data_IF_646153447007
#
_entry.id   IF_646153447007
#
_cell.length_a   1.000
_cell.length_b   1.000
_cell.length_c   1.000
_cell.angle_alpha   90.00
_cell.angle_beta   90.00
_cell.angle_gamma   90.00
#
_symmetry.space_group_name_H-M   'P 1'
#
loop_
_entity.id
_entity.type
_entity.pdbx_description
1 polymer ?
#
# COMPACT_ATOMS: atom_id res chain seq x y z
N UNK A 1 10.36 29.46 -38.97
CA UNK A 1 10.87 29.54 -37.48
C UNK A 1 9.58 29.06 -36.68
N UNK A 2 9.88 27.24 -36.16
CA UNK A 2 9.36 26.52 -35.04
C UNK A 2 9.08 27.51 -33.34
N UNK A 3 7.78 27.57 -33.72
CA UNK A 3 7.00 27.97 -32.38
C UNK A 3 7.31 27.50 -30.88
N UNK A 4 8.22 27.71 -29.89
CA UNK A 4 8.87 27.56 -28.73
C UNK A 4 8.13 26.89 -27.57
N UNK A 5 6.70 27.31 -27.97
CA UNK A 5 5.68 27.50 -26.54
C UNK A 5 5.09 26.51 -25.80
N UNK A 6 5.27 25.17 -26.35
CA UNK A 6 5.21 23.56 -25.89
C UNK A 6 5.52 22.91 -24.97
N UNK A 7 6.82 22.71 -25.17
CA UNK A 7 7.72 21.83 -24.55
C UNK A 7 7.00 22.25 -22.47
N UNK A 8 7.17 23.10 -22.42
CA UNK A 8 7.00 23.25 -20.59
C UNK A 8 5.11 22.70 -19.95
N UNK A 9 4.12 23.18 -20.90
CA UNK A 9 3.11 22.76 -20.70
C UNK A 9 3.12 20.92 -20.27
N UNK A 10 3.87 20.04 -21.03
CA UNK A 10 3.91 18.85 -21.26
C UNK A 10 4.42 18.59 -19.74
N UNK A 11 5.60 19.07 -18.90
CA UNK A 11 6.52 18.73 -18.07
C UNK A 11 5.48 19.84 -16.24
N UNK A 12 5.38 20.45 -16.78
CA UNK A 12 4.04 20.93 -15.63
C UNK A 12 2.99 19.80 -15.70
N UNK A 13 2.66 19.09 -16.27
CA UNK A 13 1.24 18.38 -16.68
C UNK A 13 1.69 16.91 -16.11
N UNK A 14 3.33 16.41 -16.19
CA UNK A 14 3.64 15.14 -15.51
C UNK A 14 4.14 15.41 -14.16
N UNK A 15 4.75 17.24 -13.98
CA UNK A 15 4.65 17.47 -12.48
C UNK A 15 3.54 17.47 -11.78
N UNK A 16 2.44 17.81 -12.30
CA UNK A 16 1.00 18.08 -11.47
C UNK A 16 0.59 16.49 -11.00
N UNK A 17 0.62 15.71 -12.21
CA UNK A 17 0.49 14.28 -12.11
C UNK A 17 1.02 13.65 -11.39
N UNK A 18 2.78 13.56 -11.40
CA UNK A 18 3.21 12.91 -10.28
C UNK A 18 3.37 13.24 -8.68
N UNK A 19 3.06 14.86 -8.40
CA UNK A 19 3.08 15.29 -7.55
C UNK A 19 1.71 14.55 -7.00
N UNK A 20 0.55 14.94 -7.51
CA UNK A 20 -1.02 14.20 -7.29
C UNK A 20 -0.93 13.01 -6.60
N UNK A 21 -0.39 12.04 -7.53
CA UNK A 21 -0.38 10.97 -7.41
C UNK A 21 0.83 10.14 -5.91
N UNK A 22 1.84 11.26 -5.95
CA UNK A 22 2.67 10.89 -4.58
C UNK A 22 2.05 11.47 -3.51
N UNK A 23 1.12 12.55 -3.75
CA UNK A 23 0.36 12.86 -2.22
C UNK A 23 -0.58 12.19 -1.92
N UNK A 24 -1.83 11.23 -3.27
CA UNK A 24 -2.36 10.55 -3.25
C UNK A 24 -2.21 8.96 -2.49
N UNK A 25 -1.26 8.45 -2.34
CA UNK A 25 0.04 7.49 -2.23
C UNK A 25 0.32 8.00 -0.83
N UNK A 26 0.43 9.09 -0.39
CA UNK A 26 1.34 9.55 1.22
C UNK A 26 -0.20 9.41 2.21
N UNK A 27 -1.03 10.20 1.68
CA UNK A 27 -2.06 10.39 2.33
C UNK A 27 -2.85 9.42 2.62
N UNK A 28 -3.24 7.99 1.26
CA UNK A 28 -3.74 6.59 2.25
C UNK A 28 -2.81 6.14 2.63
N UNK A 29 -1.20 6.36 2.58
CA UNK A 29 -0.54 5.34 3.39
C UNK A 29 -0.44 6.16 4.83
N UNK A 30 -0.57 7.44 5.33
CA UNK A 30 -0.96 7.91 6.41
C UNK A 30 -2.32 7.46 7.02
N UNK A 31 -3.48 7.61 6.18
CA UNK A 31 -4.42 7.19 6.36
C UNK A 31 -4.65 5.87 7.22
N UNK A 32 -3.94 4.34 6.48
CA UNK A 32 -3.72 3.22 6.73
C UNK A 32 -3.19 3.25 8.20
N UNK A 33 -2.22 4.12 8.29
CA UNK A 33 -1.09 3.91 9.51
C UNK A 33 -2.11 4.69 10.74
N UNK A 34 -3.13 5.67 10.55
CA UNK A 34 -3.78 5.92 11.70
C UNK A 34 -4.58 5.03 12.43
N UNK A 35 -5.76 4.34 11.12
CA UNK A 35 -6.24 3.42 11.51
C UNK A 35 -5.78 2.50 11.88
N UNK A 36 -4.20 2.10 12.21
CA UNK A 36 -4.15 0.64 12.33
C UNK A 36 -3.30 1.60 14.10
N UNK A 37 -2.92 2.83 14.11
CA UNK A 37 -2.61 3.23 15.67
C UNK A 37 -3.70 3.21 16.63
N UNK A 38 -5.01 3.36 16.10
CA UNK A 38 -5.99 4.16 16.49
C UNK A 38 -6.52 2.15 17.03
N UNK A 39 -6.88 1.06 15.72
CA UNK A 39 -7.76 -0.05 16.50
C UNK A 39 -6.20 -0.48 16.91
N UNK A 40 -5.14 -0.38 17.26
CA UNK A 40 -4.16 -1.68 18.53
C UNK A 40 -3.79 -1.41 18.87
N UNK A 41 -3.84 0.59 19.18
CA UNK A 41 -2.56 1.31 20.00
C UNK A 41 -0.96 0.83 19.71
N UNK A 42 -0.29 2.02 19.95
CA UNK A 42 1.23 1.98 19.77
C UNK A 42 1.83 0.60 20.55
N UNK A 43 1.57 0.74 21.39
CA UNK A 43 2.25 -0.68 22.58
C UNK A 43 2.14 -1.74 21.56
N UNK A 44 0.80 -1.94 20.95
CA UNK A 44 0.69 -3.61 20.20
C UNK A 44 1.48 -3.71 18.95
N UNK A 45 1.73 -2.68 18.03
CA UNK A 45 2.90 -2.94 17.28
C UNK A 45 4.14 -3.19 17.44
N UNK A 46 4.51 -2.62 18.64
CA UNK A 46 6.25 -2.73 19.23
C UNK A 46 6.14 -3.56 19.93
N UNK A 47 5.00 -4.64 20.61
CA UNK A 47 5.13 -5.58 21.25
C UNK A 47 4.68 -7.00 20.48
N UNK A 48 4.30 -6.97 19.21
CA UNK A 48 4.31 -7.83 17.69
C UNK A 48 5.36 -8.49 17.35
N UNK A 49 6.53 -7.42 17.38
CA UNK A 49 7.97 -7.46 16.68
C UNK A 49 7.36 -6.65 14.86
N UNK A 50 6.49 -5.88 14.98
CA UNK A 50 5.85 -5.03 13.72
C UNK A 50 5.10 -6.11 12.85
N UNK A 51 4.73 -7.48 13.37
CA UNK A 51 3.89 -8.49 12.99
C UNK A 51 1.93 -8.61 13.19
N UNK A 52 1.35 -8.22 12.39
CA UNK A 52 -0.09 -8.02 12.07
C UNK A 52 -0.96 -9.21 12.10
N UNK A 53 -1.52 -9.75 12.66
CA UNK A 53 -2.61 -10.87 12.56
C UNK A 53 -3.49 -10.15 12.32
N UNK A 54 -4.85 -10.64 10.85
CA UNK A 54 -5.51 -10.39 10.64
C UNK A 54 -6.57 -11.72 9.84
N UNK A 55 -7.58 -11.61 10.11
CA UNK A 55 -8.99 -12.67 9.97
C UNK A 55 -9.27 -11.76 8.78
N UNK A 56 -9.55 -12.49 7.41
CA UNK A 56 -10.22 -11.74 6.34
C UNK A 56 -11.22 -13.49 5.84
N UNK A 57 -12.14 -13.15 5.13
CA UNK A 57 -13.19 -14.17 4.12
C UNK A 57 -12.19 -14.87 3.16
N UNK A 58 -12.56 -15.78 2.39
CA UNK A 58 -11.63 -16.48 1.39
C UNK A 58 -11.61 -15.42 -0.32
N UNK A 59 -13.09 -14.76 0.18
CA UNK A 59 -13.22 -13.67 -1.15
C UNK A 59 -11.83 -12.95 -1.04
N UNK A 60 -11.96 -12.28 0.24
CA UNK A 60 -10.98 -11.28 0.39
C UNK A 60 -9.20 -11.61 0.31
N UNK A 61 -9.05 -13.27 0.94
CA UNK A 61 -7.83 -13.67 0.94
C UNK A 61 -7.94 -13.85 -0.89
N UNK A 62 -8.54 -14.14 -1.66
CA UNK A 62 -8.23 -14.31 -2.93
C UNK A 62 -8.62 -13.51 -3.55
N UNK A 63 -8.90 -11.83 -3.47
CA UNK A 63 -8.39 -10.67 -3.85
C UNK A 63 -6.97 -10.35 -3.71
N UNK A 64 -6.44 -10.30 -2.78
CA UNK A 64 -5.27 -10.45 -1.67
C UNK A 64 -4.11 -10.78 -2.69
N UNK A 65 -4.09 -12.03 -2.75
CA UNK A 65 -3.20 -13.09 -3.64
C UNK A 65 -3.43 -12.21 -4.90
N UNK A 66 -4.53 -12.26 -5.87
CA UNK A 66 -4.47 -11.92 -7.17
C UNK A 66 -4.50 -13.09 -8.18
N UNK A 67 -4.46 -13.01 -9.42
CA UNK A 67 -4.36 -14.14 -10.38
C UNK A 67 -2.70 -14.40 -9.97
N UNK A 68 -2.88 -15.92 -10.00
CA UNK A 68 -1.22 -16.07 -10.23
C UNK A 68 -0.14 -15.18 -8.92
N UNK A 69 -0.81 -15.30 -8.03
CA UNK A 69 -0.27 -14.59 -6.55
C UNK A 69 0.66 -12.86 -7.52
N UNK A 70 0.28 -12.30 -8.06
CA UNK A 70 0.44 -10.97 -8.39
C UNK A 70 0.00 -9.76 -7.82
N UNK A 71 -1.14 -9.96 -7.15
CA UNK A 71 -1.10 -8.83 -5.87
C UNK A 71 -0.51 -8.96 -4.75
N UNK A 72 -0.30 -10.10 -4.05
CA UNK A 72 0.34 -9.96 -2.96
C UNK A 72 1.91 -10.03 -3.37
N UNK A 73 2.29 -10.61 -4.27
CA UNK A 73 3.99 -10.33 -4.83
C UNK A 73 4.11 -8.52 -4.82
N UNK A 74 3.16 -7.94 -5.63
CA UNK A 74 3.16 -6.23 -5.90
C UNK A 74 3.02 -5.65 -4.21
N UNK A 75 2.05 -6.19 -3.61
CA UNK A 75 1.95 -5.33 -2.35
C UNK A 75 2.86 -5.53 -1.24
N UNK A 76 3.79 -6.90 -1.17
CA UNK A 76 5.11 -7.30 -0.16
C UNK A 76 6.44 -6.38 -1.24
N UNK A 77 6.53 -5.85 -2.45
CA UNK A 77 7.49 -5.22 -3.33
C UNK A 77 7.46 -3.54 -3.15
N UNK A 78 6.10 -3.11 -2.71
CA UNK A 78 5.98 -1.75 -2.67
C UNK A 78 6.13 -1.09 -1.05
N UNK A 79 5.35 -2.28 0.04
CA UNK A 79 5.53 -2.13 1.28
C UNK A 79 7.01 -2.61 2.39
N UNK A 80 7.68 -3.50 1.45
CA UNK A 80 8.50 -4.23 1.79
C UNK A 80 8.39 -4.95 3.09
N UNK A 81 6.72 -5.52 3.15
CA UNK A 81 6.25 -6.65 4.42
C UNK A 81 6.48 -7.73 3.80
N UNK A 82 6.58 -8.51 4.56
CA UNK A 82 6.25 -10.05 4.27
C UNK A 82 4.97 -10.46 4.32
N UNK A 83 4.43 -10.89 3.53
CA UNK A 83 2.82 -11.06 3.59
C UNK A 83 2.76 -12.69 3.69
N UNK A 84 1.78 -13.34 4.61
CA UNK A 84 1.67 -14.96 4.77
C UNK A 84 0.23 -14.78 4.16
N UNK A 85 -0.44 -15.60 3.77
CA UNK A 85 -1.98 -15.61 3.70
C UNK A 85 -1.67 -17.47 3.91
N UNK A 86 -2.58 -17.81 5.32
CA UNK A 86 -2.59 -19.35 5.11
C UNK A 86 -4.40 -19.89 6.12
N UNK A 87 -4.83 -20.75 5.33
CA UNK A 87 -6.14 -21.40 5.93
C UNK A 87 -6.19 -21.68 7.26
N UNK A 88 -5.22 -21.97 8.02
CA UNK A 88 -4.88 -22.40 9.29
C UNK A 88 -4.37 -21.18 9.77
N UNK A 89 -4.99 -21.15 11.41
CA UNK A 89 -4.72 -20.13 12.16
C UNK A 89 -3.08 -20.24 12.19
N UNK A 90 -2.66 -19.29 11.86
CA UNK A 90 -1.11 -18.31 12.84
C UNK A 90 -1.26 -18.48 14.49
N UNK A 91 -1.03 -19.27 14.85
CA UNK A 91 -1.31 -19.24 16.26
C UNK A 91 0.18 -18.95 17.05
N UNK A 92 0.67 -18.19 16.95
CA UNK A 92 1.89 -17.91 17.98
C UNK A 92 1.52 -18.94 19.32
#
# INVERSE_FOLDING_TARGET
MPDQSKPDQYLVNRLAHSTLSRETNHAVATAVQQSLIAAVGPIAWLATGGVLYMRVSYNEAGALIGSEGSRIQQLMQITGAEIYIGKNYIST
#
